data_IF_970800323129
#
_entry.id   IF_970800323129
#
_cell.length_a   1.000
_cell.length_b   1.000
_cell.length_c   1.000
_cell.angle_alpha   90.00
_cell.angle_beta   90.00
_cell.angle_gamma   90.00
#
_symmetry.space_group_name_H-M   'P 1'
#
loop_
_entity.id
_entity.type
_entity.pdbx_description
1 polymer ?
#
# COMPACT_ATOMS: atom_id res chain seq x y z
N UNK A 1 60.52 52.73 41.31
CA UNK A 1 61.58 53.01 42.39
C UNK A 1 63.14 53.07 42.09
N UNK A 2 63.35 51.84 41.88
CA UNK A 2 64.84 51.80 40.97
C UNK A 2 65.53 52.81 40.37
N UNK A 3 64.63 53.23 39.55
CA UNK A 3 64.73 54.78 38.65
C UNK A 3 65.67 55.79 39.08
N UNK A 4 64.48 56.20 40.31
CA UNK A 4 64.64 57.68 41.10
C UNK A 4 65.98 57.28 41.96
N UNK A 5 65.91 55.98 42.66
CA UNK A 5 66.73 55.67 43.88
C UNK A 5 68.41 55.71 42.79
N UNK A 6 68.54 55.23 41.61
CA UNK A 6 69.74 55.44 40.93
C UNK A 6 70.04 57.21 40.63
N UNK A 7 69.40 57.79 40.32
CA UNK A 7 69.83 59.20 39.91
C UNK A 7 69.65 60.00 41.77
N UNK A 8 69.06 59.09 42.96
CA UNK A 8 69.53 60.18 44.00
C UNK A 8 70.86 59.15 44.42
N UNK A 9 70.98 58.13 43.96
CA UNK A 9 72.66 57.72 44.09
C UNK A 9 73.72 58.49 43.56
N UNK A 10 73.46 58.61 41.93
CA UNK A 10 74.36 59.42 41.42
C UNK A 10 74.83 61.04 41.87
N UNK A 11 73.40 61.46 42.48
CA UNK A 11 73.68 63.01 42.79
C UNK A 11 74.76 62.50 44.70
N UNK A 12 74.32 61.63 45.31
CA UNK A 12 75.58 61.07 46.29
C UNK A 12 76.79 61.21 45.72
N UNK A 13 76.86 60.41 44.65
CA UNK A 13 78.28 60.04 44.26
C UNK A 13 78.73 61.62 43.85
N UNK A 14 78.15 62.06 43.20
CA UNK A 14 78.80 63.61 42.94
C UNK A 14 78.90 64.53 44.05
N UNK A 15 78.24 64.40 45.12
CA UNK A 15 78.67 65.32 46.45
C UNK A 15 80.12 64.52 46.38
N UNK A 16 80.52 63.15 46.92
CA UNK A 16 81.62 62.58 47.46
C UNK A 16 82.84 62.74 46.51
N UNK A 17 82.33 63.30 45.09
CA UNK A 17 83.32 63.60 44.30
C UNK A 17 84.23 65.20 44.81
N UNK A 18 82.89 65.97 44.76
CA UNK A 18 83.09 67.28 44.91
C UNK A 18 84.15 67.81 46.05
N UNK A 19 83.62 67.00 47.33
CA UNK A 19 84.40 67.37 48.40
C UNK A 19 86.04 66.66 48.58
N UNK A 20 86.21 65.94 47.59
CA UNK A 20 87.69 65.51 47.42
C UNK A 20 88.53 66.98 46.37
N UNK A 21 87.65 67.66 45.87
CA UNK A 21 88.23 68.90 45.58
C UNK A 21 88.98 69.89 46.26
N UNK A 22 89.63 70.90 45.89
CA UNK A 22 90.51 72.14 46.81
C UNK A 22 88.90 73.37 47.27
N UNK A 23 89.01 73.49 48.55
CA UNK A 23 87.79 74.37 48.62
C UNK A 23 87.76 75.48 48.23
N UNK A 24 88.70 76.06 47.41
CA UNK A 24 88.19 77.43 46.44
C UNK A 24 87.24 76.94 45.27
N UNK A 25 87.72 76.30 44.79
CA UNK A 25 86.53 75.28 43.73
C UNK A 25 85.43 74.75 43.62
N UNK A 26 85.47 74.25 44.91
CA UNK A 26 83.83 73.18 45.19
C UNK A 26 82.83 74.08 44.87
N UNK A 27 82.75 75.06 45.41
CA UNK A 27 81.49 75.99 44.97
C UNK A 27 81.02 76.13 43.52
N UNK A 28 82.10 76.49 42.47
CA UNK A 28 81.85 76.66 41.44
C UNK A 28 81.60 75.13 40.62
N UNK A 29 82.65 74.65 40.66
CA UNK A 29 82.66 73.10 40.20
C UNK A 29 81.16 72.42 40.36
N UNK A 30 81.03 72.21 41.74
CA UNK A 30 79.48 71.90 42.23
C UNK A 30 78.13 72.40 41.20
N UNK A 31 78.32 73.48 40.96
CA UNK A 31 77.40 74.07 40.21
C UNK A 31 77.10 74.01 38.44
N UNK A 32 78.18 73.72 38.33
CA UNK A 32 78.38 73.55 36.52
C UNK A 32 78.29 71.95 37.13
N UNK A 33 78.61 70.92 37.43
CA UNK A 33 78.88 70.10 37.65
C UNK A 33 77.05 68.79 37.64
N UNK A 34 76.44 69.99 38.86
CA UNK A 34 75.18 69.36 39.10
C UNK A 34 73.91 69.95 37.96
N UNK A 35 74.12 71.30 38.03
CA UNK A 35 73.48 71.66 36.66
C UNK A 35 73.50 70.90 35.34
N UNK A 36 74.68 70.63 34.96
CA UNK A 36 74.99 69.93 33.46
C UNK A 36 73.97 68.07 33.97
N UNK A 37 74.19 67.75 35.30
CA UNK A 37 73.63 66.64 36.03
C UNK A 37 72.19 66.58 35.95
N UNK A 38 71.72 67.83 36.51
CA UNK A 38 69.92 67.77 37.16
C UNK A 38 69.55 67.66 34.90
N UNK A 39 69.89 68.86 34.42
CA UNK A 39 69.69 68.53 32.83
C UNK A 39 70.16 67.04 32.63
N UNK A 40 70.60 66.51 32.68
CA UNK A 40 71.07 64.89 32.11
C UNK A 40 70.14 64.08 32.67
N UNK A 41 69.26 64.49 33.93
CA UNK A 41 68.40 63.62 35.04
C UNK A 41 67.23 64.20 34.53
N UNK A 42 66.92 64.67 33.97
CA UNK A 42 65.67 65.70 33.52
C UNK A 42 65.35 65.14 31.80
N UNK A 43 66.90 64.84 31.08
CA UNK A 43 66.10 64.35 29.81
C UNK A 43 66.42 62.76 29.90
N UNK A 44 66.54 61.70 30.93
CA UNK A 44 66.53 60.28 31.21
C UNK A 44 64.73 60.64 31.64
N UNK A 45 64.45 61.41 32.60
CA UNK A 45 63.34 61.28 33.42
C UNK A 45 62.20 61.38 31.96
N UNK A 46 62.32 62.31 31.39
CA UNK A 46 61.65 62.30 30.19
C UNK A 46 61.76 61.18 29.60
N UNK A 47 62.66 60.40 28.62
CA UNK A 47 62.60 59.66 28.07
C UNK A 47 61.97 58.09 28.93
N UNK A 48 62.64 58.46 30.12
CA UNK A 48 61.79 56.92 31.03
C UNK A 48 60.41 56.89 30.89
N UNK A 49 59.79 58.36 31.14
CA UNK A 49 58.29 57.93 31.04
C UNK A 49 57.69 58.15 29.83
N UNK A 50 58.56 58.62 28.59
CA UNK A 50 58.14 58.50 27.34
C UNK A 50 57.84 57.31 27.27
N UNK A 51 58.77 55.93 27.19
CA UNK A 51 59.02 54.84 27.21
C UNK A 51 58.19 54.24 27.87
N UNK A 52 57.62 54.29 29.00
CA UNK A 52 56.62 53.87 29.97
C UNK A 52 55.33 54.04 29.34
N UNK A 53 55.11 55.16 28.70
CA UNK A 53 53.99 55.64 28.34
C UNK A 53 54.01 54.71 26.83
N UNK A 54 54.50 54.76 26.00
CA UNK A 54 54.69 54.10 24.57
C UNK A 54 54.37 52.29 24.76
N UNK A 55 55.04 52.04 26.18
CA UNK A 55 54.82 50.43 26.41
C UNK A 55 53.77 49.97 26.90
N UNK A 56 52.80 50.94 27.63
CA UNK A 56 51.42 51.10 28.10
C UNK A 56 50.97 51.09 27.09
N UNK A 57 50.86 52.35 26.19
CA UNK A 57 49.94 51.95 24.96
C UNK A 57 49.91 51.09 23.87
N UNK A 58 51.15 50.56 23.95
CA UNK A 58 51.53 49.09 23.15
C UNK A 58 50.53 48.13 23.63
N UNK A 59 50.80 47.59 25.00
CA UNK A 59 50.05 46.57 25.66
C UNK A 59 48.55 46.80 25.58
N UNK A 60 48.28 48.32 25.50
CA UNK A 60 46.83 48.17 25.84
C UNK A 60 45.90 48.07 24.24
N UNK A 61 46.85 48.43 23.24
CA UNK A 61 46.74 47.86 22.11
C UNK A 61 46.31 46.96 21.48
N UNK A 62 47.42 45.88 21.87
CA UNK A 62 47.42 44.20 21.78
C UNK A 62 46.32 43.80 22.80
N UNK A 63 46.02 44.71 23.70
CA UNK A 63 45.14 43.77 24.48
C UNK A 63 43.60 44.36 23.69
N UNK A 64 43.57 45.03 23.41
CA UNK A 64 42.13 45.91 22.77
C UNK A 64 42.24 45.33 21.15
N UNK A 65 42.98 44.42 20.58
CA UNK A 65 43.07 44.17 19.18
C UNK A 65 42.53 42.45 19.78
N UNK A 66 43.25 41.38 21.04
CA UNK A 66 42.81 40.54 20.79
C UNK A 66 41.55 40.12 21.92
N UNK A 67 40.87 41.53 22.41
CA UNK A 67 39.47 41.13 22.56
C UNK A 67 38.90 41.82 21.46
N UNK A 68 39.55 42.27 20.52
CA UNK A 68 38.29 42.53 19.02
C UNK A 68 38.10 41.21 18.61
N UNK A 69 39.19 40.33 18.34
CA UNK A 69 39.74 39.22 17.94
C UNK A 69 38.97 37.98 17.90
N UNK A 70 38.42 38.07 19.63
CA UNK A 70 37.69 37.04 20.21
C UNK A 70 36.36 37.13 20.46
N UNK A 71 36.07 38.42 20.03
CA UNK A 71 34.47 38.78 20.08
C UNK A 71 34.36 38.19 18.06
N UNK A 72 34.97 38.89 17.71
CA UNK A 72 34.70 38.25 15.98
C UNK A 72 34.76 37.09 15.96
N UNK A 73 35.49 36.15 16.52
CA UNK A 73 35.53 34.72 16.71
C UNK A 73 34.28 33.82 17.58
N UNK A 74 34.37 34.65 18.23
CA UNK A 74 32.57 34.59 19.17
C UNK A 74 31.55 34.33 17.86
N UNK A 75 31.42 35.85 17.68
CA UNK A 75 30.59 35.53 16.30
C UNK A 75 30.39 34.83 15.43
N UNK A 76 31.25 34.66 14.62
CA UNK A 76 31.26 33.60 13.57
C UNK A 76 30.96 32.38 13.92
N UNK A 77 31.56 31.61 15.35
CA UNK A 77 31.13 30.42 15.91
C UNK A 77 29.55 30.90 15.93
N UNK A 78 29.29 31.70 16.85
CA UNK A 78 27.32 32.21 17.16
C UNK A 78 26.59 31.71 15.77
N UNK A 79 27.08 32.46 14.60
CA UNK A 79 26.30 32.24 13.45
C UNK A 79 26.53 31.16 12.34
N UNK A 80 27.42 30.21 13.26
CA UNK A 80 28.21 28.95 12.25
C UNK A 80 27.12 28.22 12.70
N UNK A 81 27.08 28.02 14.47
CA UNK A 81 26.10 26.92 14.75
C UNK A 81 24.69 27.36 14.71
N UNK A 82 24.01 28.41 14.37
CA UNK A 82 22.88 29.15 14.16
C UNK A 82 22.28 28.68 12.79
N UNK A 83 23.14 28.59 11.60
CA UNK A 83 23.01 28.29 10.54
C UNK A 83 22.91 26.50 10.46
N UNK A 84 23.96 25.56 11.77
CA UNK A 84 24.11 24.14 11.65
C UNK A 84 21.95 23.85 11.88
N UNK A 85 22.40 24.46 13.62
CA UNK A 85 21.04 24.36 13.91
C UNK A 85 19.62 24.66 12.64
N UNK A 86 19.78 25.52 11.95
CA UNK A 86 19.08 25.92 10.81
C UNK A 86 18.52 24.52 9.76
N UNK A 87 19.55 24.17 9.34
CA UNK A 87 20.07 23.26 8.08
C UNK A 87 19.61 21.79 8.67
N UNK A 88 19.84 21.78 10.52
CA UNK A 88 19.27 20.30 10.60
C UNK A 88 18.05 20.58 11.03
N UNK A 89 17.41 21.10 11.31
CA UNK A 89 15.81 21.50 11.56
C UNK A 89 15.47 21.56 10.46
N UNK A 90 15.21 22.16 9.19
CA UNK A 90 14.99 21.67 7.86
C UNK A 90 14.96 20.52 7.31
N UNK A 91 16.28 19.98 7.68
CA UNK A 91 16.59 18.31 7.14
C UNK A 91 15.73 17.62 8.04
N UNK A 92 15.62 17.61 9.12
CA UNK A 92 14.81 16.72 10.29
C UNK A 92 12.54 17.44 9.44
N UNK A 93 12.70 18.44 9.25
CA UNK A 93 11.17 18.64 8.73
C UNK A 93 10.96 17.52 7.94
N UNK A 94 11.99 17.96 6.46
CA UNK A 94 11.75 16.76 5.17
C UNK A 94 11.72 15.56 5.55
N UNK A 95 12.81 15.11 6.19
CA UNK A 95 12.20 13.71 6.80
C UNK A 95 11.34 13.24 7.24
N UNK A 96 10.50 14.08 8.18
CA UNK A 96 8.99 13.76 8.77
C UNK A 96 8.29 13.72 7.50
N UNK A 97 8.41 14.71 6.46
CA UNK A 97 6.98 14.89 5.25
C UNK A 97 7.21 13.91 4.54
N UNK A 98 8.53 13.63 3.97
CA UNK A 98 8.70 12.17 3.44
C UNK A 98 8.19 11.29 4.23
N UNK A 99 8.47 10.83 5.03
CA UNK A 99 7.63 9.48 6.06
C UNK A 99 6.00 9.65 6.25
N UNK A 100 5.63 10.92 6.09
CA UNK A 100 4.58 11.06 6.15
C UNK A 100 3.61 10.72 5.27
N UNK A 101 3.88 11.47 3.75
CA UNK A 101 3.30 11.23 2.41
C UNK A 101 3.95 9.21 1.94
N UNK A 102 4.57 8.96 2.79
CA UNK A 102 4.79 7.61 2.53
C UNK A 102 3.81 6.29 3.45
N UNK A 103 3.53 7.22 4.65
CA UNK A 103 2.32 6.49 5.62
C UNK A 103 0.80 6.70 5.02
N UNK A 104 0.66 7.52 4.67
CA UNK A 104 -0.34 8.29 3.88
C UNK A 104 -0.88 7.08 2.73
N UNK A 105 0.17 7.06 1.50
CA UNK A 105 0.33 5.75 0.83
C UNK A 105 0.09 4.87 0.80
N UNK A 106 0.77 4.30 2.14
CA UNK A 106 0.88 2.87 2.12
C UNK A 106 -0.92 2.59 3.03
N UNK A 107 -1.36 3.67 4.34
CA UNK A 107 -2.36 3.61 4.38
C UNK A 107 -4.26 3.18 3.29
N UNK A 108 -3.93 4.01 2.05
CA UNK A 108 -4.65 4.17 1.17
C UNK A 108 -4.51 2.61 0.37
N UNK A 109 -3.23 2.21 0.11
CA UNK A 109 -3.54 1.20 -0.52
C UNK A 109 -3.95 0.08 0.94
N UNK A 110 -3.61 0.52 1.77
CA UNK A 110 -4.51 -1.15 2.50
C UNK A 110 -5.72 -0.96 2.83
N UNK A 111 -6.36 -0.17 2.76
CA UNK A 111 -7.61 0.56 2.46
C UNK A 111 -8.51 0.15 1.62
N UNK A 112 -7.81 0.09 0.38
CA UNK A 112 -8.07 -0.03 -1.25
C UNK A 112 -8.40 -1.51 -1.34
N UNK A 113 -6.85 -3.17 -0.61
CA UNK A 113 -7.36 -4.02 -0.41
C UNK A 113 -8.25 -4.29 0.29
N UNK A 114 -8.40 -3.97 1.74
CA UNK A 114 -9.45 -4.65 2.60
C UNK A 114 -10.96 -4.21 2.07
N UNK A 115 -11.06 -2.96 1.30
CA UNK A 115 -12.30 -2.56 0.64
C UNK A 115 -13.10 -3.85 -0.33
N UNK A 116 -11.66 -4.33 -1.59
CA UNK A 116 -11.92 -5.51 -2.56
C UNK A 116 -11.84 -6.89 -1.51
N UNK A 117 -11.43 -7.00 -0.61
CA UNK A 117 -11.56 -7.88 0.04
C UNK A 117 -13.18 -8.40 0.60
N UNK A 118 -13.90 -7.34 1.32
CA UNK A 118 -15.09 -7.25 1.23
C UNK A 118 -16.05 -7.72 0.27
N UNK A 119 -16.07 -7.41 -0.73
CA UNK A 119 -16.36 -7.14 -1.99
C UNK A 119 -16.51 -8.39 -3.04
N UNK A 120 -15.13 -8.87 -2.98
CA UNK A 120 -14.86 -10.21 -2.97
C UNK A 120 -15.65 -11.40 -2.31
N UNK A 121 -15.98 -11.77 -0.62
CA UNK A 121 -16.63 -11.75 -0.13
C UNK A 121 -18.36 -11.72 -0.29
N UNK A 122 -18.32 -10.67 -0.83
CA UNK A 122 -19.88 -10.82 -0.81
C UNK A 122 -20.12 -11.65 -2.28
N UNK A 123 -19.79 -10.90 -3.17
CA UNK A 123 -19.57 -11.54 -4.23
C UNK A 123 -19.54 -12.91 -4.32
N UNK A 124 -19.03 -13.46 -3.26
CA UNK A 124 -18.73 -14.84 -3.79
C UNK A 124 -20.46 -15.72 -2.84
N UNK A 125 -20.37 -14.88 -1.40
CA UNK A 125 -22.19 -14.88 -0.85
C UNK A 125 -23.35 -14.91 -1.37
N UNK A 126 -23.49 -13.97 -2.56
CA UNK A 126 -24.65 -13.80 -3.37
C UNK A 126 -24.13 -15.18 -4.90
N UNK A 127 -23.47 -15.24 -4.82
CA UNK A 127 -22.77 -16.07 -6.39
C UNK A 127 -23.34 -17.83 -5.46
N UNK A 128 -23.03 -18.00 -4.19
CA UNK A 128 -23.46 -19.45 -3.63
C UNK A 128 -25.18 -19.41 -3.41
N UNK A 129 -25.53 -18.51 -3.38
CA UNK A 129 -27.16 -18.01 -3.24
C UNK A 129 -27.62 -18.62 -4.24
N UNK A 130 -27.29 -17.89 -5.15
CA UNK A 130 -27.75 -17.92 -6.71
C UNK A 130 -27.60 -18.88 -7.65
N UNK A 131 -26.69 -19.38 -7.33
CA UNK A 131 -26.49 -21.47 -7.35
C UNK A 131 -27.02 -22.16 -7.22
N UNK A 132 -27.43 -22.17 -5.60
CA UNK A 132 -28.34 -22.50 -4.85
C UNK A 132 -29.47 -22.55 -5.10
N UNK A 133 -30.10 -21.24 -5.42
CA UNK A 133 -31.54 -21.14 -5.76
C UNK A 133 -31.97 -21.58 -7.42
N UNK A 134 -30.67 -21.87 -8.35
CA UNK A 134 -30.83 -22.58 -9.93
C UNK A 134 -31.18 -23.73 -9.59
N UNK A 135 -30.01 -24.68 -8.87
CA UNK A 135 -30.48 -26.19 -8.65
C UNK A 135 -31.62 -25.95 -7.54
N UNK A 136 -31.57 -25.62 -6.64
CA UNK A 136 -33.44 -25.87 -5.89
C UNK A 136 -34.43 -25.74 -7.47
N UNK A 137 -34.37 -24.81 -8.23
CA UNK A 137 -35.59 -24.93 -9.21
C UNK A 137 -35.48 -26.00 -10.39
N UNK A 138 -34.24 -26.31 -10.83
CA UNK A 138 -34.12 -27.30 -11.64
C UNK A 138 -34.60 -28.91 -10.79
N UNK A 139 -34.36 -29.03 -9.57
CA UNK A 139 -34.82 -30.05 -8.19
C UNK A 139 -36.26 -30.35 -8.71
N UNK A 140 -37.32 -29.24 -8.35
CA UNK A 140 -38.53 -29.23 -8.53
C UNK A 140 -39.12 -29.41 -9.97
N UNK A 141 -38.91 -29.08 -11.16
CA UNK A 141 -38.70 -29.31 -12.10
C UNK A 141 -38.59 -30.64 -12.96
N UNK A 142 -37.37 -31.75 -12.43
CA UNK A 142 -36.93 -32.49 -12.09
C UNK A 142 -38.30 -33.40 -11.20
N UNK A 143 -38.76 -33.01 -10.14
CA UNK A 143 -39.74 -33.92 -8.91
C UNK A 143 -40.99 -33.81 -9.97
N UNK A 144 -41.59 -32.64 -10.56
CA UNK A 144 -42.43 -32.11 -11.09
C UNK A 144 -42.89 -33.11 -12.53
N UNK A 145 -41.83 -33.48 -12.97
CA UNK A 145 -41.69 -34.34 -14.13
C UNK A 145 -41.66 -36.01 -14.00
N UNK A 146 -41.04 -36.05 -12.61
CA UNK A 146 -41.09 -37.59 -12.46
C UNK A 146 -42.24 -37.48 -11.73
N UNK A 147 -43.49 -37.17 -11.15
CA UNK A 147 -44.64 -36.97 -10.45
C UNK A 147 -45.34 -36.95 -11.89
N UNK A 148 -44.93 -36.41 -12.71
CA UNK A 148 -46.27 -36.73 -13.55
C UNK A 148 -46.05 -38.08 -14.75
N UNK A 149 -44.48 -38.47 -15.22
CA UNK A 149 -44.29 -39.94 -15.36
C UNK A 149 -44.60 -41.07 -14.68
N UNK A 150 -44.82 -41.05 -13.48
CA UNK A 150 -45.51 -41.84 -12.58
C UNK A 150 -46.80 -42.33 -12.40
N UNK A 151 -48.04 -40.84 -12.71
CA UNK A 151 -49.20 -41.68 -12.94
C UNK A 151 -49.58 -41.42 -14.53
N UNK A 152 -48.07 -41.33 -15.02
CA UNK A 152 -48.59 -41.93 -16.83
C UNK A 152 -48.12 -43.21 -16.76
N UNK A 153 -47.08 -43.50 -15.99
CA UNK A 153 -46.91 -45.41 -16.08
C UNK A 153 -48.15 -46.10 -14.72
N UNK A 154 -48.98 -45.48 -14.05
CA UNK A 154 -49.91 -45.82 -13.32
C UNK A 154 -50.87 -46.19 -14.19
N UNK A 155 -51.30 -45.50 -15.19
CA UNK A 155 -52.62 -45.42 -16.03
C UNK A 155 -52.34 -46.25 -17.17
N UNK A 156 -51.06 -46.50 -18.00
CA UNK A 156 -50.69 -47.21 -19.24
C UNK A 156 -51.45 -48.46 -19.14
N UNK A 157 -50.94 -49.44 -18.02
CA UNK A 157 -51.66 -50.88 -17.83
C UNK A 157 -53.10 -50.94 -18.21
N UNK A 158 -54.00 -49.92 -17.37
CA UNK A 158 -55.20 -49.89 -17.98
C UNK A 158 -55.76 -49.56 -19.26
N UNK A 159 -55.28 -48.48 -20.17
CA UNK A 159 -55.24 -48.23 -21.38
C UNK A 159 -54.88 -48.97 -22.00
N UNK A 160 -53.46 -49.73 -22.16
CA UNK A 160 -53.08 -50.93 -23.01
C UNK A 160 -54.34 -52.19 -22.75
N UNK A 161 -54.76 -52.32 -21.57
CA UNK A 161 -56.19 -53.52 -21.61
C UNK A 161 -57.30 -53.04 -21.94
N UNK A 162 -57.64 -51.85 -21.98
CA UNK A 162 -58.65 -51.04 -22.74
C UNK A 162 -58.67 -51.01 -24.10
N UNK A 163 -57.18 -50.79 -24.68
CA UNK A 163 -56.90 -50.84 -26.62
C UNK A 163 -57.22 -52.23 -26.84
N UNK A 164 -56.42 -53.07 -26.18
CA UNK A 164 -56.32 -54.47 -26.40
C UNK A 164 -58.00 -55.09 -26.25
N UNK A 165 -58.82 -54.95 -25.58
CA UNK A 165 -60.26 -55.32 -25.50
C UNK A 165 -60.94 -54.92 -26.98
N UNK A 166 -60.91 -53.67 -27.35
CA UNK A 166 -60.94 -52.70 -27.95
C UNK A 166 -60.68 -53.44 -29.79
N UNK A 167 -59.16 -53.74 -29.84
CA UNK A 167 -58.65 -54.22 -30.97
C UNK A 167 -59.09 -55.80 -31.46
N UNK A 168 -58.96 -56.51 -30.56
CA UNK A 168 -59.71 -58.07 -30.46
C UNK A 168 -61.28 -57.41 -30.97
N UNK A 169 -62.34 -56.84 -30.02
CA UNK A 169 -63.44 -56.90 -30.69
C UNK A 169 -63.91 -56.75 -32.21
N UNK A 170 -62.76 -55.87 -32.78
CA UNK A 170 -62.95 -55.04 -34.09
C UNK A 170 -62.12 -56.40 -35.01
N UNK A 171 -60.86 -57.53 -34.52
CA UNK A 171 -60.41 -58.49 -35.23
C UNK A 171 -61.54 -59.92 -35.33
N UNK A 172 -62.60 -59.57 -34.12
CA UNK A 172 -63.51 -60.74 -34.29
C UNK A 172 -64.47 -60.46 -34.98
N UNK A 173 -64.84 -59.25 -35.43
CA UNK A 173 -65.96 -58.53 -36.21
C UNK A 173 -65.36 -58.25 -37.46
N UNK A 174 -63.88 -58.05 -38.07
CA UNK A 174 -63.48 -58.13 -39.24
C UNK A 174 -63.33 -59.80 -39.76
N UNK A 175 -62.98 -61.13 -38.71
CA UNK A 175 -63.57 -62.19 -39.14
C UNK A 175 -64.86 -62.59 -39.26
N UNK A 176 -66.13 -62.19 -38.50
CA UNK A 176 -66.98 -62.56 -39.28
C UNK A 176 -67.30 -61.91 -40.33
N UNK A 177 -67.40 -60.49 -40.42
CA UNK A 177 -67.52 -60.04 -42.09
C UNK A 177 -66.79 -60.73 -43.37
N UNK A 178 -65.40 -61.29 -43.14
CA UNK A 178 -64.91 -61.64 -43.82
C UNK A 178 -64.92 -63.71 -44.08
N UNK A 179 -65.76 -63.80 -43.31
CA UNK A 179 -66.09 -65.47 -43.19
C UNK A 179 -67.36 -65.03 -43.96
N UNK A 180 -67.73 -65.10 -44.87
CA UNK A 180 -69.00 -65.41 -45.81
C UNK A 180 -69.16 -66.43 -46.83
N UNK A 181 -68.68 -67.29 -46.04
CA UNK A 181 -68.48 -68.56 -46.49
C UNK A 181 -67.27 -70.03 -45.89
N UNK A 182 -67.91 -71.13 -46.20
CA UNK A 182 -67.67 -72.40 -44.98
C UNK A 182 -66.23 -72.25 -44.70
N UNK A 183 -65.79 -71.45 -43.33
CA UNK A 183 -64.23 -71.63 -43.00
C UNK A 183 -63.99 -73.17 -41.83
N UNK A 184 -62.78 -73.74 -41.96
CA UNK A 184 -62.06 -74.64 -41.42
C UNK A 184 -62.08 -73.87 -39.62
N UNK A 185 -62.57 -74.63 -38.87
CA UNK A 185 -62.72 -73.96 -36.95
C UNK A 185 -61.09 -73.90 -36.70
N UNK A 186 -60.65 -74.90 -37.45
CA UNK A 186 -58.93 -74.88 -36.69
C UNK A 186 -57.99 -73.55 -37.28
N UNK A 187 -58.57 -73.52 -38.66
CA UNK A 187 -57.67 -72.17 -39.29
C UNK A 187 -58.46 -71.01 -38.90
N UNK A 188 -59.39 -70.68 -37.83
CA UNK A 188 -60.00 -69.92 -37.62
C UNK A 188 -59.18 -69.55 -35.96
N UNK A 189 -59.19 -70.47 -35.69
CA UNK A 189 -58.03 -70.75 -34.15
C UNK A 189 -56.74 -69.99 -34.50
N UNK A 190 -56.67 -70.76 -35.62
CA UNK A 190 -54.99 -70.68 -35.60
C UNK A 190 -54.68 -68.93 -36.05
N UNK A 191 -55.73 -68.36 -37.28
CA UNK A 191 -55.39 -66.67 -37.58
C UNK A 191 -55.79 -65.75 -35.82
N UNK A 192 -56.80 -66.61 -35.02
CA UNK A 192 -56.59 -65.41 -34.03
C UNK A 192 -55.70 -65.07 -32.87
N UNK A 193 -55.11 -66.91 -33.16
CA UNK A 193 -53.71 -66.94 -32.05
C UNK A 193 -52.29 -65.87 -32.59
N UNK A 194 -52.82 -65.77 -33.98
CA UNK A 194 -51.71 -65.40 -34.49
C UNK A 194 -51.57 -63.52 -34.52
N UNK A 195 -53.02 -63.15 -34.45
CA UNK A 195 -53.39 -61.90 -34.04
C UNK A 195 -53.39 -61.48 -32.56
N UNK A 196 -53.19 -62.53 -31.61
CA UNK A 196 -53.11 -62.33 -30.59
C UNK A 196 -51.29 -62.32 -29.84
N UNK A 197 -50.61 -62.99 -30.66
CA UNK A 197 -49.06 -63.24 -30.66
C UNK A 197 -48.50 -61.29 -31.69
N UNK A 198 -49.13 -61.04 -32.18
CA UNK A 198 -48.82 -59.78 -33.68
C UNK A 198 -49.48 -58.44 -32.51
N UNK A 199 -50.37 -58.37 -32.24
CA UNK A 199 -51.28 -57.92 -30.67
C UNK A 199 -50.01 -57.73 -29.56
N UNK A 200 -49.75 -58.59 -28.37
CA UNK A 200 -48.70 -58.75 -27.63
C UNK A 200 -47.29 -57.92 -27.84
N UNK A 201 -46.94 -58.29 -29.00
CA UNK A 201 -45.80 -57.46 -29.74
C UNK A 201 -45.90 -56.18 -29.71
N UNK A 202 -46.99 -55.86 -29.99
CA UNK A 202 -47.55 -54.43 -30.64
C UNK A 202 -47.30 -53.85 -29.12
N UNK A 203 -47.75 -54.14 -28.50
CA UNK A 203 -48.22 -53.37 -26.77
C UNK A 203 -46.61 -53.69 -26.25
N UNK A 204 -46.10 -54.96 -26.55
CA UNK A 204 -44.12 -54.71 -25.61
C UNK A 204 -44.05 -53.72 -26.34
N UNK A 205 -44.16 -53.52 -27.04
CA UNK A 205 -43.07 -52.37 -28.08
C UNK A 205 -43.62 -50.91 -28.36
N UNK A 206 -44.66 -51.12 -27.77
CA UNK A 206 -45.55 -49.66 -27.37
C UNK A 206 -44.88 -49.02 -25.87
N UNK A 207 -44.99 -50.03 -25.04
CA UNK A 207 -44.35 -50.02 -23.25
C UNK A 207 -42.89 -49.52 -23.54
N UNK A 208 -42.01 -50.30 -24.20
CA UNK A 208 -40.97 -49.67 -24.64
C UNK A 208 -40.45 -48.80 -25.00
N UNK A 209 -41.70 -48.14 -26.29
CA UNK A 209 -41.11 -46.79 -26.41
C UNK A 209 -41.55 -45.93 -25.24
N UNK A 210 -43.01 -45.99 -24.66
CA UNK A 210 -43.05 -44.97 -23.65
C UNK A 210 -42.06 -44.91 -22.28
N UNK A 211 -41.36 -45.92 -21.64
CA UNK A 211 -40.30 -45.90 -21.47
C UNK A 211 -39.18 -45.14 -21.40
N UNK A 212 -39.28 -45.32 -22.85
CA UNK A 212 -37.92 -44.70 -23.74
C UNK A 212 -38.13 -42.80 -23.74
N UNK A 213 -39.58 -42.65 -24.39
CA UNK A 213 -39.80 -41.23 -24.27
C UNK A 213 -39.20 -40.86 -22.58
N UNK A 214 -40.10 -41.63 -22.06
CA UNK A 214 -40.26 -40.80 -20.35
C UNK A 214 -38.38 -40.64 -20.07
N UNK A 215 -37.44 -41.36 -20.36
CA UNK A 215 -36.22 -41.62 -20.13
C UNK A 215 -35.51 -40.81 -20.54
N UNK A 216 -35.74 -40.22 -22.28
CA UNK A 216 -35.09 -39.38 -23.08
C UNK A 216 -35.60 -37.56 -22.46
N UNK A 217 -36.67 -37.88 -22.06
CA UNK A 217 -37.37 -36.35 -21.37
C UNK A 217 -36.33 -35.86 -20.12
N UNK A 218 -36.17 -36.75 -19.13
CA UNK A 218 -35.37 -36.44 -18.26
C UNK A 218 -34.24 -36.12 -18.03
N UNK A 219 -33.60 -36.92 -19.04
CA UNK A 219 -32.28 -37.07 -19.58
C UNK A 219 -31.84 -35.48 -20.11
N UNK A 220 -33.28 -35.03 -21.29
CA UNK A 220 -32.98 -33.57 -21.81
C UNK A 220 -33.26 -32.87 -20.90
N UNK A 221 -33.91 -32.63 -19.53
CA UNK A 221 -34.19 -31.84 -18.37
C UNK A 221 -32.86 -31.66 -17.98
N UNK A 222 -32.21 -32.93 -17.29
CA UNK A 222 -30.99 -32.92 -16.91
C UNK A 222 -30.00 -31.89 -17.34
N UNK A 223 -29.45 -32.40 -18.60
CA UNK A 223 -28.91 -31.90 -19.79
C UNK A 223 -28.60 -29.96 -19.38
N UNK A 224 -30.25 -30.10 -19.68
CA UNK A 224 -30.97 -28.03 -20.02
C UNK A 224 -29.91 -27.23 -18.34
N UNK A 225 -30.60 -28.34 -17.76
CA UNK A 225 -30.06 -27.75 -15.77
C UNK A 225 -28.87 -27.79 -15.57
N UNK A 226 -28.24 -28.72 -16.10
CA UNK A 226 -26.54 -28.65 -16.19
C UNK A 226 -25.76 -27.82 -16.70
N UNK A 227 -26.39 -27.40 -18.28
CA UNK A 227 -26.08 -26.48 -19.08
C UNK A 227 -26.18 -24.79 -18.62
N UNK A 228 -27.39 -24.75 -17.91
CA UNK A 228 -27.71 -23.98 -17.10
C UNK A 228 -26.78 -23.11 -15.92
N UNK A 229 -26.59 -24.29 -15.52
CA UNK A 229 -25.55 -23.58 -13.90
C UNK A 229 -24.01 -23.57 -14.48
N UNK A 230 -23.58 -24.15 -15.79
CA UNK A 230 -22.16 -23.82 -16.71
C UNK A 230 -21.93 -22.78 -16.60
N UNK A 231 -22.92 -22.02 -17.75
CA UNK A 231 -23.19 -21.01 -17.82
C UNK A 231 -23.19 -19.64 -16.88
N UNK A 232 -23.78 -20.19 -15.69
CA UNK A 232 -23.96 -19.10 -14.46
C UNK A 232 -22.47 -19.51 -14.09
N UNK A 233 -21.63 -20.18 -13.64
CA UNK A 233 -19.96 -20.64 -13.37
C UNK A 233 -19.54 -19.51 -14.23
N UNK A 234 -19.89 -19.64 -15.43
CA UNK A 234 -19.36 -18.41 -16.56
C UNK A 234 -19.11 -16.93 -16.05
N UNK A 235 -20.47 -17.25 -16.17
CA UNK A 235 -20.84 -15.74 -15.91
C UNK A 235 -20.00 -15.28 -14.24
N UNK A 236 -20.12 -15.79 -13.04
CA UNK A 236 -19.28 -15.50 -12.33
C UNK A 236 -17.65 -15.53 -12.16
N UNK A 237 -17.74 -16.55 -13.13
CA UNK A 237 -15.56 -16.30 -13.41
C UNK A 237 -15.51 -15.30 -13.74
N UNK A 238 -16.28 -14.50 -15.00
CA UNK A 238 -16.23 -13.42 -15.58
C UNK A 238 -16.45 -12.31 -14.73
N UNK A 239 -17.17 -12.35 -13.35
CA UNK A 239 -17.36 -11.39 -12.26
C UNK A 239 -16.08 -11.27 -11.89
N UNK A 240 -15.75 -12.16 -11.29
CA UNK A 240 -14.57 -12.63 -10.68
C UNK A 240 -13.39 -11.79 -11.05
N UNK A 241 -13.10 -12.03 -12.33
CA UNK A 241 -11.74 -11.59 -13.06
C UNK A 241 -11.88 -10.39 -13.03
N UNK A 242 -13.14 -9.63 -13.61
CA UNK A 242 -13.22 -8.19 -13.94
C UNK A 242 -13.05 -7.28 -11.88
N UNK A 243 -13.47 -8.03 -11.64
CA UNK A 243 -12.99 -7.61 -9.70
C UNK A 243 -11.72 -7.70 -9.31
N UNK A 244 -10.72 -8.66 -10.03
CA UNK A 244 -9.51 -9.05 -9.69
C UNK A 244 -8.87 -7.42 -10.39
N UNK A 245 -9.04 -7.79 -11.83
CA UNK A 245 -8.98 -6.56 -13.14
C UNK A 245 -9.06 -5.23 -12.05
N UNK A 246 -10.22 -4.74 -11.77
CA UNK A 246 -10.30 -3.36 -10.77
C UNK A 246 -9.49 -3.60 -9.88
N UNK A 247 -9.26 -4.08 -9.19
CA UNK A 247 -8.62 -3.98 -7.92
C UNK A 247 -7.05 -3.68 -8.41
N UNK A 248 -6.75 -4.40 -9.43
CA UNK A 248 -5.05 -4.30 -10.02
C UNK A 248 -5.27 -2.67 -10.26
N UNK A 249 -6.02 -2.30 -10.91
CA UNK A 249 -6.02 -1.00 -11.42
C UNK A 249 -5.67 0.01 -10.45
N UNK A 250 -6.95 -0.21 -9.84
CA UNK A 250 -6.78 1.04 -8.45
C UNK A 250 -5.64 0.90 -7.59
N UNK A 251 -5.34 -0.31 -7.54
CA UNK A 251 -4.00 -0.25 -6.55
C UNK A 251 -2.50 0.56 -7.54
N UNK A 252 -2.77 0.30 -9.00
CA UNK A 252 -1.83 1.02 -9.85
C UNK A 252 -2.08 2.08 -10.05
N UNK A 253 -3.30 2.55 -10.15
CA UNK A 253 -3.61 4.40 -9.92
C UNK A 253 -3.04 4.78 -8.51
N UNK A 254 -2.74 4.07 -7.44
CA UNK A 254 -2.50 4.60 -5.94
C UNK A 254 -0.83 4.81 -6.16
N UNK A 255 -0.13 3.90 -7.07
CA UNK A 255 1.43 3.89 -6.86
C UNK A 255 2.01 4.81 -7.99
N UNK A 256 0.41 5.37 -9.02
CA UNK A 256 1.15 6.27 -9.83
C UNK A 256 1.23 7.62 -8.77
N UNK A 257 -0.45 7.93 -8.49
CA UNK A 257 -0.44 9.29 -7.70
C UNK A 257 0.18 9.69 -6.82
N UNK A 258 1.05 8.24 -5.67
CA UNK A 258 1.55 8.43 -4.88
C UNK A 258 3.66 9.13 -5.61
N UNK A 259 3.88 8.08 -7.00
CA UNK A 259 4.97 8.69 -7.70
C UNK A 259 5.03 10.15 -7.81
N UNK A 260 3.85 10.47 -7.98
CA UNK A 260 3.78 12.07 -8.62
C UNK A 260 3.98 12.93 -7.70
N UNK A 261 2.90 12.34 -6.25
CA UNK A 261 2.92 13.41 -5.48
C UNK A 261 4.58 13.14 -4.66
N UNK A 262 4.91 12.41 -4.77
CA UNK A 262 6.25 12.45 -4.17
C UNK A 262 7.31 12.76 -4.95
N UNK A 263 7.33 12.96 -6.30
CA UNK A 263 7.91 14.15 -6.83
C UNK A 263 7.75 15.19 -6.97
N UNK A 264 6.74 15.80 -7.31
CA UNK A 264 5.66 16.77 -6.86
C UNK A 264 6.32 17.87 -5.37
N UNK A 265 6.81 16.68 -4.24
CA UNK A 265 7.18 17.16 -3.24
C UNK A 265 9.52 17.26 -3.17
N UNK A 266 9.35 16.87 -4.24
CA UNK A 266 10.99 16.59 -3.91
C UNK A 266 11.57 17.68 -4.96
N UNK A 267 10.28 18.16 -5.68
CA UNK A 267 10.69 19.54 -6.44
C UNK A 267 10.42 20.48 -6.18
N UNK A 268 9.80 20.53 -4.81
CA UNK A 268 9.98 21.82 -3.79
C UNK A 268 10.96 22.14 -3.07
N UNK A 269 12.11 20.81 -2.72
CA UNK A 269 13.15 21.11 -1.65
C UNK A 269 13.99 21.90 -2.28
#
# INVERSE_FOLDING_TARGET
QLFRDGLKQELRLLKCEIDMLPKEKRKAEFKIRKDKMDADHLEREKAFLEKLNENHETSLRRLGDNHREKIALMERQFLQQKQQLTRTREAALWDIEERHIHEKHQLIKRQIKEIFILQRHQMLTRHEKEKEQIKRRAARKEEELLKKQAIERRSLPKRIRAEMKAREAMFRESMRISISGASDPDAEKNRFKEFQEKEKKRYQAEQQRFELKHQRQLEELRAMSDATIKELEQLQNEKRKMLLEHETLKLKQREEAFSIELKEWKAKL
#
